data_IF_934135333967
#
_entry.id   IF_934135333967
#
_cell.length_a   1.000
_cell.length_b   1.000
_cell.length_c   1.000
_cell.angle_alpha   90.00
_cell.angle_beta   90.00
_cell.angle_gamma   90.00
#
_symmetry.space_group_name_H-M   'P 1'
#
loop_
_entity.id
_entity.type
_entity.pdbx_description
1 polymer ?
#
# COMPACT_ATOMS: atom_id res chain seq x y z
N UNK A 1 -44.18 8.99 5.22
CA UNK A 1 -43.66 7.73 5.16
C UNK A 1 -43.46 8.32 6.98
N UNK A 2 -44.09 7.71 8.01
CA UNK A 2 -43.57 7.51 8.98
C UNK A 2 -43.03 6.16 9.49
N UNK A 3 -42.13 6.55 9.84
CA UNK A 3 -40.97 4.79 10.28
C UNK A 3 -41.62 4.47 11.47
N UNK A 4 -41.99 3.37 11.22
CA UNK A 4 -42.20 2.39 12.64
C UNK A 4 -40.76 2.67 12.78
N UNK A 5 -40.91 2.82 14.36
CA UNK A 5 -40.04 2.37 15.80
C UNK A 5 -39.89 0.88 15.23
N UNK A 6 -39.24 0.40 14.42
CA UNK A 6 -38.80 -1.15 14.98
C UNK A 6 -38.02 -1.34 16.02
N UNK A 7 -38.51 -1.61 17.37
CA UNK A 7 -37.45 -2.12 18.60
C UNK A 7 -36.26 -2.30 18.30
N UNK A 8 -34.63 -1.82 18.53
CA UNK A 8 -33.69 -2.34 18.80
C UNK A 8 -33.77 -3.70 18.55
N UNK A 9 -33.26 -3.89 17.26
CA UNK A 9 -32.96 -5.66 17.04
C UNK A 9 -31.74 -6.23 17.62
N UNK A 10 -32.57 -7.30 18.24
CA UNK A 10 -31.30 -8.47 19.07
C UNK A 10 -30.25 -8.53 18.19
N UNK A 11 -29.13 -8.10 18.61
CA UNK A 11 -27.62 -7.79 18.39
C UNK A 11 -27.19 -9.12 17.42
N UNK A 12 -27.86 -10.14 17.72
CA UNK A 12 -27.82 -11.77 17.12
C UNK A 12 -28.66 -11.74 15.64
N UNK A 13 -29.39 -10.90 15.72
CA UNK A 13 -30.16 -11.31 14.58
C UNK A 13 -29.90 -10.02 13.71
N UNK A 14 -29.00 -8.73 14.39
CA UNK A 14 -28.64 -8.43 13.05
C UNK A 14 -26.99 -8.25 12.43
N UNK A 15 -26.04 -9.85 13.28
CA UNK A 15 -25.25 -10.26 12.99
C UNK A 15 -25.45 -11.66 12.08
N UNK A 16 -26.77 -12.03 12.24
CA UNK A 16 -27.10 -13.18 10.97
C UNK A 16 -27.36 -12.44 9.72
N UNK A 17 -28.08 -11.28 9.77
CA UNK A 17 -28.31 -10.65 8.67
C UNK A 17 -27.19 -10.10 7.60
N UNK A 18 -26.44 -9.33 8.60
CA UNK A 18 -24.89 -9.19 8.21
C UNK A 18 -24.04 -10.36 7.59
N UNK A 19 -24.34 -11.67 8.25
CA UNK A 19 -23.31 -12.64 7.84
C UNK A 19 -24.03 -13.00 6.47
N UNK A 20 -25.18 -13.13 6.55
CA UNK A 20 -26.28 -13.43 5.35
C UNK A 20 -25.82 -12.38 4.07
N UNK A 21 -25.62 -11.01 4.52
CA UNK A 21 -25.15 -9.75 3.70
C UNK A 21 -24.08 -10.33 2.44
N UNK A 22 -23.24 -10.30 3.83
CA UNK A 22 -21.51 -10.62 3.22
C UNK A 22 -21.32 -11.87 2.68
N UNK A 23 -22.57 -12.77 2.76
CA UNK A 23 -21.79 -14.56 2.58
C UNK A 23 -21.71 -14.18 0.72
N UNK A 24 -22.33 -13.34 0.05
CA UNK A 24 -21.68 -13.51 -1.68
C UNK A 24 -20.24 -12.87 -1.81
N UNK A 25 -19.43 -12.15 -0.56
CA UNK A 25 -18.75 -11.73 -0.24
C UNK A 25 -17.00 -12.55 -0.13
N UNK A 26 -16.71 -12.62 -1.15
CA UNK A 26 -15.57 -14.10 -1.15
C UNK A 26 -14.20 -13.12 -0.99
N UNK A 27 -14.08 -11.38 -0.69
CA UNK A 27 -12.51 -11.18 -0.46
C UNK A 27 -12.32 -11.23 0.85
N UNK A 28 -10.91 -11.24 1.22
CA UNK A 28 -10.68 -11.31 3.14
C UNK A 28 -10.90 -10.04 3.25
N UNK A 29 -11.48 -9.72 4.63
CA UNK A 29 -12.32 -9.04 5.40
C UNK A 29 -11.22 -9.25 7.12
N UNK A 30 -11.52 -8.71 8.11
CA UNK A 30 -11.38 -8.78 9.53
C UNK A 30 -9.65 -8.75 9.30
N UNK A 31 -9.02 -9.52 10.53
CA UNK A 31 -7.56 -9.46 10.87
C UNK A 31 -6.98 -9.98 9.66
N UNK A 32 -7.45 -10.86 8.90
CA UNK A 32 -6.98 -11.05 7.60
C UNK A 32 -6.77 -10.10 6.37
N UNK A 33 -7.74 -9.65 5.82
CA UNK A 33 -7.62 -8.26 5.35
C UNK A 33 -7.23 -7.00 5.86
N UNK A 34 -6.76 -7.05 6.85
CA UNK A 34 -6.04 -5.67 7.84
C UNK A 34 -4.16 -6.08 7.01
N UNK A 35 -4.32 -7.47 7.65
CA UNK A 35 -2.91 -7.93 7.76
C UNK A 35 -2.13 -8.03 5.91
N UNK A 36 -3.56 -8.61 5.12
CA UNK A 36 -3.26 -8.08 3.88
C UNK A 36 -3.04 -6.52 3.36
N UNK A 37 -3.63 -5.41 3.78
CA UNK A 37 -3.81 -4.59 3.77
C UNK A 37 -2.44 -3.77 3.66
N UNK A 38 -1.59 -4.13 5.03
CA UNK A 38 -0.43 -3.52 5.62
C UNK A 38 0.80 -4.01 4.52
N UNK A 39 0.79 -5.17 4.70
CA UNK A 39 1.76 -6.17 3.69
C UNK A 39 1.55 -4.93 2.05
N UNK A 40 -0.01 -4.96 1.84
CA UNK A 40 0.20 -4.15 0.51
C UNK A 40 1.16 -2.93 0.78
N UNK A 41 0.62 -1.89 1.62
CA UNK A 41 1.34 -0.47 1.83
C UNK A 41 2.48 -0.46 1.79
N UNK A 42 3.03 -1.80 2.56
CA UNK A 42 4.71 -1.92 2.91
C UNK A 42 5.32 -2.33 1.44
N UNK A 43 4.20 -3.00 0.87
CA UNK A 43 5.27 -3.11 -0.48
C UNK A 43 4.69 -1.75 -1.52
N UNK A 44 4.21 -1.68 -1.88
CA UNK A 44 4.04 0.30 -2.41
C UNK A 44 5.01 0.95 -1.97
N UNK A 45 5.16 0.91 -0.45
CA UNK A 45 6.41 2.14 -0.17
C UNK A 45 7.53 1.30 -0.54
N UNK A 46 8.39 0.10 -0.17
CA UNK A 46 9.47 -0.33 -0.88
C UNK A 46 9.73 0.17 -2.13
N UNK A 47 8.50 -0.41 -3.36
CA UNK A 47 8.77 -0.42 -4.64
C UNK A 47 8.61 1.42 -5.15
N UNK A 48 8.21 2.54 -4.19
CA UNK A 48 8.25 3.93 -4.41
C UNK A 48 9.79 4.34 -4.20
N UNK A 49 10.21 3.54 -3.00
CA UNK A 49 12.10 3.75 -2.50
C UNK A 49 12.93 3.18 -3.46
N UNK A 50 12.62 2.67 -4.52
CA UNK A 50 13.06 1.94 -5.45
C UNK A 50 13.86 0.63 -5.06
N UNK A 51 13.36 0.11 -3.69
CA UNK A 51 13.95 -1.31 -3.11
C UNK A 51 12.75 -2.19 -3.43
N UNK A 52 13.51 -3.51 -3.13
CA UNK A 52 12.55 -4.80 -3.09
C UNK A 52 11.71 -4.50 -2.30
N UNK A 53 10.75 -5.33 -1.74
CA UNK A 53 9.93 -5.43 -0.40
C UNK A 53 10.57 -6.76 0.54
N UNK A 54 10.85 -7.74 -0.30
CA UNK A 54 11.23 -8.82 0.36
C UNK A 54 13.09 -8.58 1.01
N UNK A 55 13.39 -8.98 2.10
CA UNK A 55 14.15 -8.83 2.79
C UNK A 55 15.26 -9.46 2.15
N UNK A 56 16.83 -9.25 1.83
CA UNK A 56 17.35 -8.06 1.88
C UNK A 56 16.78 -6.66 1.33
N UNK A 57 16.56 -5.46 1.63
CA UNK A 57 16.32 -4.31 0.78
C UNK A 57 17.13 -3.65 -0.07
N UNK A 58 17.20 -4.41 -1.04
CA UNK A 58 18.07 -4.16 -2.74
C UNK A 58 17.68 -3.31 -3.37
N UNK A 59 18.50 -2.81 -4.05
CA UNK A 59 17.66 -1.89 -5.41
C UNK A 59 17.06 -3.00 -6.31
N UNK A 60 16.18 -2.38 -6.94
CA UNK A 60 15.28 -2.91 -8.03
C UNK A 60 16.96 -2.72 -9.58
N UNK A 61 17.00 -4.10 -9.53
CA UNK A 61 17.87 -4.23 -11.14
C UNK A 61 17.06 -4.33 -12.04
N UNK A 62 15.97 -5.47 -12.08
CA UNK A 62 15.77 -5.59 -13.65
C UNK A 62 14.20 -5.31 -14.13
N UNK A 63 13.97 -4.46 -15.00
CA UNK A 63 12.58 -3.74 -14.78
C UNK A 63 11.76 -4.39 -15.66
N UNK A 64 12.03 -5.55 -16.71
CA UNK A 64 11.38 -6.25 -17.10
C UNK A 64 10.91 -7.70 -16.04
N UNK A 65 11.66 -8.42 -15.23
CA UNK A 65 11.12 -9.26 -14.83
C UNK A 65 10.62 -8.83 -13.11
N UNK A 66 10.91 -7.32 -13.09
CA UNK A 66 10.20 -6.85 -11.68
C UNK A 66 8.95 -6.54 -12.17
N UNK A 67 8.38 -6.37 -13.40
CA UNK A 67 7.02 -6.21 -14.17
C UNK A 67 6.31 -7.01 -14.52
N UNK A 68 6.98 -8.24 -15.05
CA UNK A 68 6.28 -9.89 -14.63
C UNK A 68 5.09 -10.11 -13.78
N UNK A 69 5.29 -9.74 -12.68
CA UNK A 69 4.57 -10.32 -11.20
C UNK A 69 3.72 -9.26 -10.95
N UNK A 70 3.98 -8.47 -11.56
CA UNK A 70 2.93 -6.83 -11.52
C UNK A 70 1.53 -7.26 -12.59
N UNK A 71 1.77 -7.65 -13.50
CA UNK A 71 0.94 -8.06 -14.69
C UNK A 71 0.36 -8.83 -14.37
N UNK A 72 0.65 -10.31 -13.73
CA UNK A 72 0.16 -11.05 -13.66
C UNK A 72 -1.28 -10.90 -12.70
N UNK A 73 -0.85 -10.29 -11.48
CA UNK A 73 -1.18 -9.85 -10.67
C UNK A 73 -2.34 -8.81 -10.97
N UNK A 74 -2.41 -7.92 -11.59
CA UNK A 74 -3.21 -7.26 -12.03
C UNK A 74 -4.06 -7.94 -13.27
N UNK A 75 -4.13 -8.91 -13.56
CA UNK A 75 -4.79 -9.68 -14.45
C UNK A 75 -5.93 -10.90 -13.42
N UNK A 76 -5.13 -11.03 -12.35
CA UNK A 76 -5.90 -12.51 -11.55
C UNK A 76 -6.36 -11.81 -10.72
N UNK A 77 -5.92 -10.47 -10.15
CA UNK A 77 -6.92 -9.36 -8.92
C UNK A 77 -7.86 -9.26 -10.05
N UNK A 78 -7.72 -8.61 -11.07
CA UNK A 78 -8.97 -8.54 -11.64
C UNK A 78 -9.98 -9.13 -12.03
N UNK A 79 -9.72 -10.35 -12.44
CA UNK A 79 -10.46 -11.80 -12.68
C UNK A 79 -11.47 -11.82 -11.20
N UNK A 80 -11.10 -12.61 -10.16
CA UNK A 80 -11.35 -12.55 -8.86
C UNK A 80 -12.10 -11.59 -8.80
N UNK A 81 -12.01 -10.13 -8.86
CA UNK A 81 -12.62 -9.07 -7.85
C UNK A 81 -13.83 -9.37 -9.00
N UNK A 82 -13.68 -9.53 -10.22
CA UNK A 82 -14.96 -9.03 -10.74
C UNK A 82 -15.95 -10.12 -10.75
N UNK A 83 -15.62 -11.74 -10.74
CA UNK A 83 -16.18 -12.47 -10.23
C UNK A 83 -17.01 -12.14 -9.19
N UNK A 84 -16.39 -11.50 -7.73
CA UNK A 84 -17.12 -11.67 -6.50
C UNK A 84 -17.69 -10.05 -6.68
N UNK A 85 -17.62 -9.07 -7.43
CA UNK A 85 -18.40 -7.86 -7.82
C UNK A 85 -19.84 -8.41 -8.18
N UNK A 86 -19.91 -9.32 -9.24
CA UNK A 86 -20.92 -9.82 -9.85
C UNK A 86 -21.76 -10.42 -9.21
N UNK A 87 -20.81 -11.69 -8.17
CA UNK A 87 -21.93 -12.08 -7.50
C UNK A 87 -22.51 -11.68 -6.09
N UNK A 88 -22.24 -10.57 -6.10
CA UNK A 88 -22.66 -9.69 -4.91
C UNK A 88 -23.59 -8.46 -5.88
N UNK A 89 -24.17 -8.60 -7.31
CA UNK A 89 -24.70 -7.37 -7.76
C UNK A 89 -26.03 -7.12 -7.46
N UNK A 90 -26.57 -7.71 -6.44
CA UNK A 90 -27.67 -7.40 -5.55
C UNK A 90 -27.91 -5.92 -4.59
N UNK A 91 -26.33 -6.57 -3.79
CA UNK A 91 -25.77 -6.00 -3.09
C UNK A 91 -25.01 -4.59 -3.24
N UNK A 92 -25.42 -3.30 -2.97
CA UNK A 92 -25.25 -2.02 -3.54
C UNK A 92 -23.94 -1.80 -2.89
N UNK A 93 -23.59 -2.34 -1.26
CA UNK A 93 -22.39 -1.80 -0.95
C UNK A 93 -21.10 -2.47 -1.10
N UNK A 94 -21.35 -3.88 -1.27
CA UNK A 94 -20.34 -4.78 -1.73
C UNK A 94 -19.97 -4.30 -2.94
N UNK A 95 -20.98 -4.43 -3.79
CA UNK A 95 -19.85 -3.27 -5.22
C UNK A 95 -19.21 -2.62 -5.44
N UNK A 96 -19.48 -1.54 -4.38
CA UNK A 96 -18.55 -0.41 -3.82
C UNK A 96 -17.42 -0.99 -3.13
N UNK A 97 -17.52 -1.73 -1.99
CA UNK A 97 -15.99 -2.32 -1.90
C UNK A 97 -15.67 -3.50 -2.57
N UNK A 98 -15.74 -4.32 -3.37
CA UNK A 98 -15.52 -4.48 -4.73
C UNK A 98 -14.48 -3.71 -5.84
N UNK A 99 -15.46 -3.08 -5.98
CA UNK A 99 -15.12 -1.82 -6.87
C UNK A 99 -13.26 -1.17 -5.99
N UNK A 100 -14.04 -0.46 -5.14
CA UNK A 100 -12.30 -0.74 -4.35
C UNK A 100 -11.23 -1.76 -4.40
N UNK A 101 -11.63 -2.69 -3.61
CA UNK A 101 -10.51 -3.81 -4.04
C UNK A 101 -9.83 -3.96 -5.10
N UNK A 102 -10.39 -3.78 -6.08
CA UNK A 102 -10.13 -3.85 -7.60
C UNK A 102 -9.58 -2.36 -7.69
N UNK A 103 -9.83 -1.70 -7.58
CA UNK A 103 -8.85 -0.01 -7.91
C UNK A 103 -7.36 -0.21 -7.02
N UNK A 104 -7.71 -0.67 -5.80
CA UNK A 104 -6.78 -0.81 -4.76
C UNK A 104 -5.40 -1.91 -5.44
N UNK A 105 -5.66 -2.43 -6.18
CA UNK A 105 -5.36 -3.90 -7.11
C UNK A 105 -4.47 -3.23 -8.05
N UNK A 106 -5.16 -2.65 -9.30
CA UNK A 106 -4.40 -1.91 -10.02
C UNK A 106 -3.49 -1.01 -9.48
N UNK A 107 -3.81 -0.23 -9.31
CA UNK A 107 -2.74 1.19 -7.96
C UNK A 107 -1.56 0.19 -7.82
N UNK A 108 -1.55 -0.92 -7.06
CA UNK A 108 -0.16 -1.59 -6.69
C UNK A 108 0.19 -2.07 -7.56
N UNK A 109 -0.49 -2.82 -8.93
CA UNK A 109 -0.12 -3.31 -9.83
C UNK A 109 0.59 -1.89 -11.00
N UNK A 110 0.18 -1.05 -11.20
CA UNK A 110 0.66 -0.16 -12.11
C UNK A 110 2.03 0.53 -11.06
N UNK A 111 1.83 0.47 -9.77
CA UNK A 111 3.06 0.79 -9.19
C UNK A 111 4.26 0.04 -9.47
N UNK A 112 4.24 -1.50 -9.49
CA UNK A 112 4.72 -2.45 -9.37
C UNK A 112 5.61 -2.46 -10.98
N UNK A 113 4.83 -2.28 -11.68
CA UNK A 113 5.39 -2.22 -13.47
C UNK A 113 5.87 -0.64 -13.48
N UNK A 114 5.60 0.32 -12.75
CA UNK A 114 6.30 1.85 -13.24
C UNK A 114 7.73 1.92 -12.42
N UNK A 115 7.51 0.91 -11.00
CA UNK A 115 8.54 1.46 -10.43
C UNK A 115 9.99 1.28 -10.63
N UNK A 116 10.28 0.33 -11.58
CA UNK A 116 11.62 -0.05 -11.96
C UNK A 116 11.93 0.57 -13.05
N UNK A 117 11.41 1.41 -13.99
CA UNK A 117 11.28 2.49 -14.99
C UNK A 117 11.55 3.94 -13.68
N UNK A 118 10.73 4.53 -13.12
CA UNK A 118 10.69 5.57 -12.32
C UNK A 118 12.40 5.34 -11.40
N UNK A 119 12.73 4.47 -10.23
CA UNK A 119 13.44 4.40 -9.68
C UNK A 119 15.03 2.95 -9.83
N UNK A 120 14.49 2.37 -11.13
CA UNK A 120 15.58 1.77 -11.00
C UNK A 120 16.91 2.17 -11.64
N UNK A 121 17.61 1.76 -11.11
CA UNK A 121 18.98 1.48 -11.41
C UNK A 121 19.11 1.59 -12.81
N UNK A 122 19.79 1.81 -13.75
CA UNK A 122 20.56 1.87 -15.54
C UNK A 122 21.54 0.82 -14.91
N UNK A 123 21.27 0.44 -16.05
CA UNK A 123 22.81 -0.91 -16.64
C UNK A 123 24.16 0.04 -16.47
N UNK A 124 23.54 1.30 -16.99
CA UNK A 124 24.80 2.32 -17.22
C UNK A 124 25.15 2.68 -15.88
N UNK A 125 24.24 3.05 -15.13
CA UNK A 125 24.64 3.44 -13.63
C UNK A 125 25.26 2.55 -12.78
N UNK A 126 24.84 1.08 -13.47
CA UNK A 126 25.47 0.26 -12.56
C UNK A 126 26.76 -0.17 -12.79
N UNK A 127 26.75 -0.13 -14.17
CA UNK A 127 28.29 -0.20 -14.83
C UNK A 127 29.32 1.02 -14.52
N UNK A 128 29.26 1.95 -14.62
CA UNK A 128 29.49 3.37 -14.15
C UNK A 128 29.59 3.29 -12.39
N UNK A 129 28.82 2.59 -11.70
CA UNK A 129 29.19 2.36 -10.24
C UNK A 129 30.00 2.04 -10.18
N UNK A 130 30.33 0.38 -10.44
CA UNK A 130 30.78 -0.73 -10.46
C UNK A 130 32.67 -0.08 -11.52
N UNK A 131 32.66 1.09 -12.14
CA UNK A 131 33.74 1.47 -12.57
C UNK A 131 34.61 2.19 -11.64
N UNK A 132 32.99 3.54 -11.22
CA UNK A 132 33.82 4.17 -10.12
C UNK A 132 34.73 3.81 -9.49
N UNK A 133 33.86 2.20 -8.36
CA UNK A 133 34.60 1.53 -7.44
C UNK A 133 36.18 1.34 -7.74
N UNK A 134 36.03 0.19 -8.98
CA UNK A 134 36.86 -0.68 -9.30
C UNK A 134 38.44 0.99 -9.58
N UNK A 135 37.91 2.08 -10.15
CA UNK A 135 38.88 2.97 -9.84
C UNK A 135 39.35 3.28 -9.10
N UNK A 136 38.63 3.89 -7.87
CA UNK A 136 38.70 4.21 -6.80
C UNK A 136 39.71 3.51 -5.59
N UNK A 137 39.63 1.86 -5.89
CA UNK A 137 40.23 0.31 -5.74
C UNK A 137 41.41 0.50 -6.05
N UNK A 138 41.60 1.07 -7.23
CA UNK A 138 43.15 0.82 -7.92
C UNK A 138 44.14 2.13 -7.24
N UNK A 139 43.13 3.28 -6.92
CA UNK A 139 43.77 4.44 -6.93
C UNK A 139 44.06 4.50 -5.16
N UNK A 140 43.23 3.83 -4.57
CA UNK A 140 43.76 3.30 -2.86
C UNK A 140 45.00 2.44 -2.88
N UNK A 141 44.73 1.79 -3.90
CA UNK A 141 46.21 0.71 -3.95
C UNK A 141 47.25 1.26 -4.11
N UNK A 142 46.94 2.53 -4.86
CA UNK A 142 48.56 3.29 -5.35
C UNK A 142 48.83 3.93 -4.49
N UNK A 143 47.93 4.56 -3.77
CA UNK A 143 48.28 5.54 -2.30
C UNK A 143 48.67 4.56 -1.31
N UNK A 144 48.28 3.72 -1.17
CA UNK A 144 48.95 2.66 0.12
C UNK A 144 50.60 2.14 -0.08
N UNK A 145 50.74 2.09 -1.81
CA UNK A 145 51.80 1.84 -1.99
C UNK A 145 52.76 2.78 -2.07
N UNK A 146 52.86 4.22 -2.29
CA UNK A 146 53.34 5.39 -2.05
C UNK A 146 53.14 5.75 0.09
N UNK A 147 52.47 5.57 0.13
CA UNK A 147 52.47 5.70 1.99
C UNK A 147 53.52 4.55 2.43
N UNK A 148 53.62 2.83 2.10
CA UNK A 148 54.25 2.79 2.77
C UNK A 148 55.94 2.71 2.31
N UNK A 149 56.04 3.21 1.39
CA UNK A 149 57.31 3.95 0.80
C UNK A 149 57.82 5.20 1.65
N UNK A 150 57.21 6.11 2.39
CA UNK A 150 57.24 6.84 3.01
C UNK A 150 57.31 7.35 4.75
N UNK A 151 57.59 6.40 5.41
CA UNK A 151 58.24 6.12 6.57
C UNK A 151 59.30 7.02 7.00
N UNK A 152 60.05 8.01 6.60
CA UNK A 152 60.27 8.72 7.32
C UNK A 152 59.53 9.98 8.46
N UNK A 153 59.03 8.79 9.26
CA UNK A 153 59.11 10.07 10.46
C UNK A 153 58.16 11.63 10.39
N UNK A 154 57.33 11.66 9.21
CA UNK A 154 56.31 13.01 9.47
C UNK A 154 55.27 13.10 8.52
N UNK A 155 54.01 12.89 9.28
CA UNK A 155 52.78 12.52 8.09
C UNK A 155 52.53 13.99 8.05
N UNK A 156 52.54 14.33 7.05
CA UNK A 156 51.47 15.80 5.97
C UNK A 156 50.11 15.26 5.52
N UNK A 157 49.08 15.53 5.87
CA UNK A 157 47.83 15.57 5.26
C UNK A 157 48.16 16.52 3.74
N UNK A 158 48.33 15.36 2.55
CA UNK A 158 48.12 16.43 1.44
C UNK A 158 46.55 16.40 1.11
N UNK A 159 45.93 17.57 0.65
CA UNK A 159 44.57 17.79 0.08
C UNK A 159 44.79 17.62 -1.47
N UNK A 160 43.91 16.31 -1.54
CA UNK A 160 43.85 16.16 -3.07
C UNK A 160 42.85 17.27 -3.73
N UNK A 161 43.16 17.91 -4.89
CA UNK A 161 42.61 19.05 -5.74
C UNK A 161 41.89 18.22 -6.72
N UNK A 162 40.46 17.80 -7.24
CA UNK A 162 40.29 17.63 -8.30
C UNK A 162 39.44 16.35 -7.51
N UNK A 163 38.69 16.01 -7.04
CA UNK A 163 37.86 15.03 -7.04
C UNK A 163 36.26 15.10 -6.85
N UNK A 164 36.49 16.65 -6.31
CA UNK A 164 34.78 16.89 -6.77
C UNK A 164 34.17 17.27 -7.68
N UNK A 165 34.89 17.70 -8.60
CA UNK A 165 34.53 18.03 -10.25
C UNK A 165 33.52 16.85 -10.73
N UNK A 166 34.02 15.64 -10.65
CA UNK A 166 33.53 14.16 -10.92
C UNK A 166 32.23 13.83 -10.72
N UNK A 167 31.88 14.75 -9.48
CA UNK A 167 29.86 14.38 -8.68
C UNK A 167 29.22 15.20 -9.26
N UNK A 168 29.75 16.29 -10.49
CA UNK A 168 28.16 17.14 -10.56
C UNK A 168 27.80 16.78 -11.86
N UNK A 169 28.19 16.30 -13.12
CA UNK A 169 27.53 15.69 -14.51
C UNK A 169 26.46 15.41 -14.58
N UNK A 170 25.12 16.79 -14.75
CA UNK A 170 23.70 16.05 -14.67
C UNK A 170 23.12 15.90 -15.86
N UNK A 171 23.36 14.53 -16.16
CA UNK A 171 22.47 13.95 -17.15
C UNK A 171 20.83 14.01 -17.57
N UNK A 172 20.36 14.87 -18.28
CA UNK A 172 19.50 15.06 -18.90
C UNK A 172 18.56 13.83 -18.91
N UNK A 173 19.35 13.31 -19.26
CA UNK A 173 18.14 11.55 -19.38
C UNK A 173 18.05 11.24 -17.90
N UNK A 174 18.24 11.34 -17.49
CA UNK A 174 18.20 10.92 -15.55
C UNK A 174 16.62 12.13 -15.46
N UNK A 175 16.92 13.62 -15.88
CA UNK A 175 16.04 14.12 -15.23
C UNK A 175 14.27 14.21 -15.89
N UNK A 176 14.05 13.65 -17.30
CA UNK A 176 13.17 13.18 -17.93
C UNK A 176 12.95 12.02 -17.64
N UNK A 177 13.43 10.94 -17.05
CA UNK A 177 13.22 9.46 -16.29
C UNK A 177 12.18 10.02 -14.99
N UNK A 178 12.92 10.89 -14.52
CA UNK A 178 12.29 11.09 -13.36
C UNK A 178 11.07 11.60 -13.01
N UNK A 179 10.73 12.44 -13.95
CA UNK A 179 9.45 13.37 -14.54
C UNK A 179 8.80 12.48 -14.49
N UNK A 180 9.00 11.53 -15.69
CA UNK A 180 7.71 10.23 -15.79
C UNK A 180 7.18 9.40 -15.23
N UNK A 181 8.32 9.35 -14.32
CA UNK A 181 8.12 8.32 -12.88
C UNK A 181 7.05 8.97 -11.73
N UNK A 182 7.08 10.46 -11.89
CA UNK A 182 5.99 11.07 -10.81
C UNK A 182 5.35 11.16 -11.32
N UNK A 183 4.83 11.62 -12.66
CA UNK A 183 3.13 11.51 -13.39
C UNK A 183 2.91 10.29 -13.04
N UNK A 184 3.73 9.08 -13.56
CA UNK A 184 2.56 7.88 -12.87
C UNK A 184 2.40 7.73 -11.34
N UNK A 185 3.33 8.00 -10.83
CA UNK A 185 2.86 8.03 -9.15
C UNK A 185 1.37 9.06 -8.79
N UNK A 186 1.60 10.42 -9.76
CA UNK A 186 0.42 10.72 -9.32
C UNK A 186 -0.85 9.94 -9.74
N UNK A 187 -0.92 9.67 -10.38
CA UNK A 187 -1.69 8.69 -11.80
C UNK A 187 -2.10 7.46 -10.45
N UNK A 188 -1.42 6.65 -10.26
CA UNK A 188 -1.69 5.99 -8.95
C UNK A 188 -2.12 6.09 -7.79
N UNK A 189 -2.01 7.41 -7.33
CA UNK A 189 -1.91 7.91 -6.23
C UNK A 189 -3.29 8.30 -5.74
N UNK A 190 -4.13 8.89 -7.48
CA UNK A 190 -5.41 9.60 -7.89
C UNK A 190 -6.31 8.26 -7.86
N UNK A 191 -6.06 7.15 -8.40
CA UNK A 191 -6.25 6.07 -8.36
C UNK A 191 -6.64 5.02 -7.03
N UNK A 192 -6.15 5.61 -6.28
CA UNK A 192 -6.05 5.05 -4.66
C UNK A 192 -6.60 5.66 -3.87
N UNK A 193 -6.80 6.91 -4.29
CA UNK A 193 -7.47 8.01 -3.38
C UNK A 193 -9.17 7.69 -3.64
N UNK A 194 -9.77 7.77 -4.93
CA UNK A 194 -10.68 7.53 -5.40
C UNK A 194 -11.38 6.12 -5.31
N UNK A 195 -10.46 5.23 -5.47
CA UNK A 195 -10.58 3.48 -4.61
C UNK A 195 -11.04 3.87 -3.48
N UNK A 196 -10.31 4.82 -2.51
CA UNK A 196 -10.18 4.80 -1.08
C UNK A 196 -11.39 5.64 -0.75
N UNK A 197 -11.97 6.04 -1.06
CA UNK A 197 -13.51 7.08 -1.28
C UNK A 197 -14.42 6.04 -1.00
N UNK A 198 -14.75 5.29 -2.45
CA UNK A 198 -15.53 4.28 -2.88
C UNK A 198 -15.89 3.00 -1.85
N UNK A 199 -14.74 3.17 -1.31
CA UNK A 199 -14.51 1.75 -0.26
C UNK A 199 -15.14 2.20 1.04
N UNK A 200 -14.65 3.25 1.64
CA UNK A 200 -15.54 4.34 3.08
C UNK A 200 -16.82 4.05 2.76
N UNK A 201 -17.27 4.67 1.99
CA UNK A 201 -18.59 4.57 1.29
C UNK A 201 -19.57 4.17 1.19
N UNK A 202 -18.84 2.92 0.79
CA UNK A 202 -19.96 1.23 0.41
C UNK A 202 -19.55 0.51 2.18
N UNK A 203 -18.65 1.10 2.93
CA UNK A 203 -18.99 0.76 4.26
C UNK A 203 -20.22 1.57 5.12
N UNK A 204 -19.96 2.40 4.78
CA UNK A 204 -21.10 3.51 5.77
C UNK A 204 -22.23 3.15 5.19
N UNK A 205 -22.57 2.72 4.06
CA UNK A 205 -23.66 2.22 3.58
C UNK A 205 -24.21 0.79 4.18
N UNK A 206 -23.24 -0.54 4.43
CA UNK A 206 -23.50 -1.29 4.80
C UNK A 206 -23.80 -1.17 6.47
N UNK A 207 -22.84 -0.29 7.34
CA UNK A 207 -23.33 -0.30 8.64
C UNK A 207 -24.53 0.36 8.77
N UNK A 208 -25.43 0.72 7.69
CA UNK A 208 -26.43 2.20 7.47
C UNK A 208 -27.77 1.14 9.46
N UNK A 209 -27.76 2.48 9.97
CA UNK A 209 -28.57 2.14 11.32
C UNK A 209 -28.35 1.27 11.96
N UNK A 210 -26.90 0.57 11.81
CA UNK A 210 -26.53 -0.50 12.57
C UNK A 210 -25.56 -0.20 13.24
N UNK A 211 -24.92 1.25 13.78
CA UNK A 211 -23.62 1.80 14.55
C UNK A 211 -23.95 1.58 15.79
N UNK A 212 -24.89 1.96 16.43
CA UNK A 212 -24.86 1.74 18.04
C UNK A 212 -25.64 0.67 18.84
N UNK A 213 -25.81 -0.34 17.50
CA UNK A 213 -26.63 -1.85 17.92
C UNK A 213 -24.84 -2.86 18.53
N UNK A 214 -23.98 -2.60 18.19
CA UNK A 214 -22.87 -3.50 17.48
C UNK A 214 -21.65 -2.77 18.71
N UNK A 215 -21.31 -2.92 19.87
CA UNK A 215 -20.57 -2.42 20.70
C UNK A 215 -18.78 -2.53 20.22
N UNK A 216 -18.76 -3.94 19.82
CA UNK A 216 -17.56 -3.69 19.04
C UNK A 216 -16.96 -2.79 18.17
N UNK A 217 -18.00 -2.58 16.92
CA UNK A 217 -18.18 -1.60 16.11
C UNK A 217 -17.91 -0.38 16.65
N UNK A 218 -18.38 0.19 17.16
CA UNK A 218 -18.46 1.57 18.31
C UNK A 218 -16.97 1.43 18.76
N UNK A 219 -16.15 0.98 19.35
CA UNK A 219 -14.85 0.77 19.84
C UNK A 219 -14.28 0.77 18.56
N UNK A 220 -14.13 0.04 17.92
CA UNK A 220 -13.13 -0.14 16.57
C UNK A 220 -13.00 1.46 15.98
N UNK A 221 -14.29 2.04 15.60
CA UNK A 221 -14.75 3.24 15.06
C UNK A 221 -14.16 4.46 15.43
N UNK A 222 -14.24 4.20 17.47
CA UNK A 222 -13.42 5.11 18.39
C UNK A 222 -11.76 5.03 18.40
N UNK A 223 -11.76 4.17 18.49
CA UNK A 223 -10.19 4.22 18.24
C UNK A 223 -9.25 4.54 17.06
N UNK A 224 -9.84 4.29 16.17
CA UNK A 224 -9.42 4.49 14.46
C UNK A 224 -9.64 6.06 14.27
N UNK A 225 -10.65 6.14 15.01
CA UNK A 225 -11.25 7.91 14.61
C UNK A 225 -10.34 8.48 15.60
N UNK A 226 -10.15 8.16 16.59
CA UNK A 226 -8.75 9.08 17.61
C UNK A 226 -7.51 8.85 17.18
N UNK A 227 -6.71 7.67 16.31
CA UNK A 227 -5.99 7.59 15.57
C UNK A 227 -5.64 8.25 14.54
N UNK A 228 -6.83 8.68 13.64
CA UNK A 228 -6.42 9.15 12.49
C UNK A 228 -7.12 10.94 12.60
N UNK A 229 -7.89 11.46 13.79
CA UNK A 229 -7.98 12.55 14.01
C UNK A 229 -7.00 13.26 14.89
N UNK A 230 -6.41 12.88 15.83
CA UNK A 230 -5.20 13.03 16.12
C UNK A 230 -4.03 14.09 15.39
N UNK A 231 -3.44 13.71 14.42
CA UNK A 231 -2.71 14.28 13.51
C UNK A 231 -3.56 15.87 13.17
N UNK A 232 -4.87 15.57 12.64
CA UNK A 232 -5.23 16.92 12.15
C UNK A 232 -5.57 17.46 13.28
N UNK A 233 -5.66 17.30 14.58
CA UNK A 233 -6.06 18.59 15.30
C UNK A 233 -4.79 19.19 15.89
N UNK A 234 -3.61 18.39 15.77
CA UNK A 234 -2.52 18.49 15.86
C UNK A 234 -1.99 19.72 15.15
N UNK A 235 -2.30 19.42 13.34
CA UNK A 235 -2.08 20.63 12.50
C UNK A 235 -2.65 21.88 13.09
N UNK A 236 -3.63 21.65 13.11
CA UNK A 236 -4.90 22.74 13.22
C UNK A 236 -4.20 23.64 14.45
N UNK A 237 -4.02 22.82 16.01
CA UNK A 237 -3.58 23.58 16.82
C UNK A 237 -2.06 24.53 16.34
N UNK A 238 -1.48 24.17 15.39
CA UNK A 238 -0.17 24.93 14.88
C UNK A 238 -0.41 25.57 13.85
N UNK A 239 -1.51 25.81 12.93
CA UNK A 239 -1.39 26.62 12.01
C UNK A 239 -1.24 27.93 11.74
N UNK A 240 -0.78 28.78 12.67
CA UNK A 240 -0.25 30.30 12.93
C UNK A 240 1.51 30.06 12.27
N UNK A 241 1.98 29.30 12.76
CA UNK A 241 3.40 29.24 12.97
C UNK A 241 3.89 28.28 11.50
N UNK A 242 3.10 27.49 10.53
CA UNK A 242 3.91 27.07 9.51
C UNK A 242 3.91 27.34 8.33
N UNK A 243 4.87 27.02 7.73
CA UNK A 243 5.45 27.83 6.54
C UNK A 243 4.43 27.06 5.61
N UNK A 244 3.62 27.62 4.35
CA UNK A 244 2.99 27.30 3.57
C UNK A 244 3.37 26.01 2.91
N UNK A 245 4.33 26.13 2.52
CA UNK A 245 5.28 24.83 1.92
C UNK A 245 5.25 23.47 2.82
N UNK A 246 5.18 23.70 4.15
CA UNK A 246 5.05 22.39 4.82
C UNK A 246 3.92 22.12 5.29
N UNK A 247 3.04 22.82 5.63
CA UNK A 247 1.47 22.83 5.52
C UNK A 247 0.86 22.25 4.54
N UNK A 248 1.44 22.39 3.05
CA UNK A 248 0.79 21.02 2.00
C UNK A 248 1.53 19.75 2.42
N UNK A 249 2.73 19.67 2.64
CA UNK A 249 3.13 18.37 2.68
C UNK A 249 2.61 17.67 4.04
N UNK A 250 1.92 18.48 5.49
CA UNK A 250 1.76 17.70 6.30
C UNK A 250 0.06 17.17 5.90
N UNK A 251 -0.33 18.14 5.20
CA UNK A 251 -2.13 18.07 4.31
C UNK A 251 -2.08 16.83 3.56
N UNK A 252 -0.75 16.78 2.50
CA UNK A 252 -0.57 15.56 1.88
C UNK A 252 -0.81 13.90 2.40
N UNK A 253 0.10 14.48 3.73
CA UNK A 253 0.70 13.02 4.51
C UNK A 253 -0.48 12.64 5.33
N UNK A 254 -1.68 13.90 5.86
CA UNK A 254 -2.92 13.40 6.61
C UNK A 254 -3.43 12.94 5.49
N UNK A 255 -3.78 13.46 4.65
CA UNK A 255 -4.95 12.41 3.16
C UNK A 255 -4.05 11.09 3.09
N UNK A 256 -3.31 11.00 3.40
CA UNK A 256 -2.56 9.67 2.52
C UNK A 256 -2.88 8.51 4.23
N UNK A 257 -2.73 9.15 5.37
CA UNK A 257 -2.82 8.38 6.72
C UNK A 257 -4.34 8.24 6.73
N UNK A 258 -5.37 9.11 6.41
CA UNK A 258 -6.46 8.70 6.65
C UNK A 258 -7.03 7.82 6.12
N UNK A 259 -6.96 7.95 4.34
CA UNK A 259 -7.17 6.94 3.30
C UNK A 259 -6.00 5.99 4.03
N UNK A 260 -5.55 5.67 4.32
CA UNK A 260 -4.87 4.13 4.81
C UNK A 260 -5.58 3.69 6.26
N UNK A 261 -5.39 4.75 7.01
CA UNK A 261 -6.46 3.98 8.08
C UNK A 261 -7.97 3.99 7.89
N UNK A 262 -8.57 4.48 7.06
CA UNK A 262 -10.07 4.29 6.79
C UNK A 262 -10.22 2.64 5.91
N UNK A 263 -8.74 2.92 4.93
CA UNK A 263 -8.86 1.01 4.19
C UNK A 263 -9.05 -0.08 5.82
N UNK A 264 -7.79 -0.09 6.48
CA UNK A 264 -7.91 -0.98 7.44
C UNK A 264 -9.15 -0.86 9.06
N UNK A 265 -9.38 0.38 8.80
CA UNK A 265 -10.66 0.19 10.10
C UNK A 265 -11.96 -0.23 8.75
N UNK A 266 -12.35 -0.48 7.53
CA UNK A 266 -12.80 -0.94 6.93
C UNK A 266 -12.91 -2.35 7.14
N UNK A 267 -11.98 -3.27 7.01
CA UNK A 267 -11.89 -4.62 7.12
C UNK A 267 -12.28 -4.84 8.53
N UNK A 268 -12.09 -4.42 9.76
CA UNK A 268 -12.63 -4.52 11.11
C UNK A 268 -13.88 -4.41 11.06
N UNK A 269 -14.39 -3.20 10.22
CA UNK A 269 -15.43 -2.84 10.48
C UNK A 269 -16.91 -3.78 9.59
N UNK A 270 -16.17 -4.53 8.72
CA UNK A 270 -16.92 -5.95 8.36
C UNK A 270 -16.91 -6.97 9.07
N UNK A 271 -15.69 -7.38 9.97
CA UNK A 271 -15.26 -8.06 10.74
C UNK A 271 -16.21 -8.30 11.94
N UNK A 272 -16.30 -6.85 12.02
CA UNK A 272 -17.48 -6.52 13.71
C UNK A 272 -18.55 -6.74 13.24
N UNK A 273 -19.10 -6.23 11.88
CA UNK A 273 -20.79 -6.41 11.52
C UNK A 273 -20.86 -8.10 11.51
N UNK A 274 -19.74 -8.90 10.73
CA UNK A 274 -20.74 -9.93 10.29
C UNK A 274 -20.16 -11.56 11.64
N UNK A 275 -19.81 -10.11 13.07
CA UNK A 275 -19.46 -11.38 14.32
C UNK A 275 -18.32 -12.66 13.58
N UNK A 276 -17.50 -12.45 12.50
CA UNK A 276 -15.96 -13.11 12.17
C UNK A 276 -14.94 -12.11 11.93
N UNK A 277 -14.56 -11.66 13.29
CA UNK A 277 -13.41 -10.83 13.15
C UNK A 277 -12.29 -11.10 12.81
N UNK A 278 -11.74 -12.91 12.77
CA UNK A 278 -10.99 -13.05 11.99
C UNK A 278 -10.94 -12.84 10.12
N UNK A 279 -12.03 -13.18 9.93
CA UNK A 279 -12.17 -12.97 8.04
C UNK A 279 -12.06 -13.46 7.33
N UNK A 280 -11.91 -14.68 7.66
CA UNK A 280 -11.91 -16.29 6.93
C UNK A 280 -13.59 -16.30 6.08
N UNK A 281 -13.63 -15.93 5.06
CA UNK A 281 -14.63 -16.17 4.43
C UNK A 281 -14.86 -17.40 3.98
N UNK A 282 -16.55 -17.91 3.85
CA UNK A 282 -16.79 -19.05 3.78
C UNK A 282 -17.58 -19.93 5.04
N UNK A 283 -17.50 -19.22 6.31
CA UNK A 283 -18.40 -19.71 7.60
C UNK A 283 -19.83 -19.12 7.12
N UNK A 284 -20.70 -19.40 6.28
CA UNK A 284 -22.35 -19.07 6.00
C UNK A 284 -23.11 -19.89 7.23
N UNK A 285 -23.54 -19.31 8.07
CA UNK A 285 -25.09 -19.09 8.58
C UNK A 285 -24.85 -20.39 10.10
N UNK A 286 -26.03 -20.32 10.58
CA UNK A 286 -25.93 -21.35 11.68
C UNK A 286 -25.18 -22.62 12.08
N UNK A 287 -25.48 -23.29 10.09
CA UNK A 287 -25.13 -24.74 10.38
C UNK A 287 -23.93 -24.69 10.26
N UNK A 288 -22.76 -23.73 10.17
CA UNK A 288 -21.29 -23.91 9.88
C UNK A 288 -20.77 -24.57 8.73
N UNK A 289 -21.56 -24.23 7.47
CA UNK A 289 -21.41 -25.21 6.22
C UNK A 289 -20.18 -24.50 6.11
N UNK A 290 -18.81 -24.51 5.80
CA UNK A 290 -17.97 -24.19 4.87
C UNK A 290 -18.23 -24.13 3.47
N UNK A 291 -18.26 -22.57 2.79
CA UNK A 291 -18.08 -22.82 0.94
C UNK A 291 -16.93 -22.73 0.79
N UNK A 292 -16.26 -23.78 0.51
CA UNK A 292 -15.03 -24.02 -0.36
C UNK A 292 -14.64 -23.75 -1.14
N UNK A 293 -15.01 -23.47 -2.24
CA UNK A 293 -15.49 -22.88 -3.53
C UNK A 293 -15.12 -20.81 -3.28
N UNK A 294 -15.76 -20.24 -2.19
CA UNK A 294 -15.62 -19.01 -1.72
C UNK A 294 -14.03 -18.82 -1.29
N UNK A 295 -13.96 -19.95 0.07
CA UNK A 295 -12.22 -19.69 0.49
C UNK A 295 -11.57 -20.40 -0.53
N UNK A 296 -11.53 -20.75 -1.63
CA UNK A 296 -10.49 -20.95 -2.42
C UNK A 296 -10.29 -19.82 -3.02
N UNK A 297 -11.17 -19.06 -3.39
CA UNK A 297 -11.05 -17.65 -4.08
C UNK A 297 -10.74 -16.57 -3.41
N UNK A 298 -11.13 -16.61 -1.84
CA UNK A 298 -10.16 -15.77 -1.14
C UNK A 298 -9.08 -15.80 -1.37
N UNK A 299 -8.22 -16.94 -0.99
CA UNK A 299 -6.73 -17.30 -0.90
C UNK A 299 -6.20 -17.12 -2.50
N UNK A 300 -6.84 -17.65 -3.05
CA UNK A 300 -6.43 -17.39 -5.23
C UNK A 300 -6.11 -15.57 -5.04
N UNK A 301 -7.19 -14.61 -4.73
CA UNK A 301 -7.21 -13.57 -4.31
C UNK A 301 -5.99 -12.70 -3.78
N UNK A 302 -5.98 -13.21 -2.30
CA UNK A 302 -4.66 -12.84 -1.37
C UNK A 302 -3.41 -13.47 -1.74
N UNK A 303 -3.13 -14.51 -2.43
CA UNK A 303 -1.76 -14.88 -3.11
C UNK A 303 -1.60 -13.96 -4.29
N UNK A 304 -2.32 -13.91 -4.98
CA UNK A 304 -2.27 -13.24 -6.33
C UNK A 304 -1.65 -11.39 -6.28
N UNK A 305 -2.39 -10.99 -5.52
CA UNK A 305 -2.33 -9.82 -4.76
C UNK A 305 -0.58 -9.25 -4.26
N UNK A 306 -0.36 -10.69 -3.86
CA UNK A 306 1.20 -10.98 -3.18
C UNK A 306 1.92 -10.88 -4.53
N UNK A 307 1.90 -11.34 -4.71
CA UNK A 307 2.86 -11.62 -6.68
C UNK A 307 3.88 -10.57 -6.55
N UNK A 308 3.21 -9.12 -6.60
CA UNK A 308 4.50 -7.91 -6.19
C UNK A 308 5.49 -7.94 -5.39
N UNK A 309 5.58 -8.84 -4.36
CA UNK A 309 6.59 -9.65 -3.22
C UNK A 309 7.51 -9.75 -4.09
N UNK A 310 7.55 -10.86 -4.97
CA UNK A 310 8.32 -11.47 -5.64
C UNK A 310 9.02 -10.52 -6.80
N UNK A 311 8.89 -9.33 -7.06
CA UNK A 311 9.33 -8.40 -7.87
C UNK A 311 11.17 -8.55 -7.52
N UNK A 312 11.41 -9.12 -8.69
CA UNK A 312 13.37 -9.05 -8.70
C UNK A 312 13.70 -7.79 -9.38
#
# INVERSE_FOLDING_TARGET
MSDFYTPPADPAALHAEALLQASCYSLPYGAVGFSSHLITYYTMICLICGRRPLWPWRRLRYPLYSAIPGIISLIGTTVVTSISINRCSSEKPFRLIGAWMMMTSIAVSLTTISAPFAFGTTKEELLAEKVANEKVIKERKSFDMIAYARMDGKEKKFPVPGLEVLLHVDDPGRKRKRAMGVRGLILVGMIWVSGSIMGVYGIILFCDGRWNAISVLNTITAVFGLVVFSPTILILCKLKNIKSDTLGILISLQLVLVCSLGLLWMDWTIGAMTGNLVGVPGRSGKDGVVNRKMMDLAWIYFALKRLPLLGL
#
